data_IF_978357733050
#
_entry.id   IF_978357733050
#
_cell.length_a   1.000
_cell.length_b   1.000
_cell.length_c   1.000
_cell.angle_alpha   90.00
_cell.angle_beta   90.00
_cell.angle_gamma   90.00
#
_symmetry.space_group_name_H-M   'P 1'
#
loop_
_entity.id
_entity.type
_entity.pdbx_description
1 polymer ?
#
# COMPACT_ATOMS: atom_id res chain seq x y z
N UNK A 1 6.09 -1.11 -5.35
CA UNK A 1 6.61 -0.53 -5.90
C UNK A 1 7.19 0.95 -5.23
N UNK A 2 8.34 1.82 -5.05
CA UNK A 2 8.77 3.11 -4.92
C UNK A 2 8.87 3.69 -5.99
N UNK A 3 8.83 5.19 -5.91
CA UNK A 3 9.25 6.10 -7.05
C UNK A 3 9.92 6.27 -8.01
N UNK A 4 10.54 4.90 -8.31
CA UNK A 4 11.91 4.91 -9.13
C UNK A 4 11.68 4.06 -10.40
N UNK A 5 12.30 4.65 -11.38
CA UNK A 5 12.67 3.77 -13.22
C UNK A 5 12.69 2.66 -13.02
N UNK A 6 12.84 2.14 -12.25
CA UNK A 6 13.07 0.28 -11.59
C UNK A 6 11.59 -0.24 -12.19
N UNK A 7 10.75 0.44 -11.73
CA UNK A 7 9.28 -0.11 -11.76
C UNK A 7 9.01 -1.24 -10.89
N UNK A 8 8.01 -2.73 -11.40
CA UNK A 8 8.29 -3.48 -11.58
C UNK A 8 9.36 -4.45 -10.96
N UNK A 9 10.70 -4.20 -11.83
CA UNK A 9 11.87 -5.15 -11.48
C UNK A 9 12.63 -4.81 -10.21
N UNK A 10 12.16 -3.76 -9.38
CA UNK A 10 12.74 -3.62 -8.04
C UNK A 10 12.18 -4.78 -7.16
N UNK A 11 10.52 -5.09 -6.87
CA UNK A 11 10.11 -5.89 -6.12
C UNK A 11 10.60 -7.00 -6.77
N UNK A 12 10.78 -7.43 -8.00
CA UNK A 12 10.95 -8.32 -8.34
C UNK A 12 12.38 -8.83 -8.08
N UNK A 13 13.04 -8.36 -8.02
CA UNK A 13 14.93 -8.29 -7.63
C UNK A 13 15.56 -8.55 -8.92
N UNK A 14 14.96 -7.62 -10.06
CA UNK A 14 15.83 -7.46 -11.53
C UNK A 14 16.94 -6.67 -11.28
N UNK A 15 16.30 -5.28 -11.07
CA UNK A 15 17.08 -4.27 -10.59
C UNK A 15 16.33 -3.36 -9.71
N UNK A 16 17.13 -2.06 -9.20
CA UNK A 16 16.51 -1.47 -7.98
C UNK A 16 17.55 -1.67 -6.82
N UNK A 17 16.88 -0.87 -6.17
CA UNK A 17 17.56 -1.30 -4.61
C UNK A 17 16.91 -2.54 -3.88
N UNK A 18 18.52 -3.28 -3.59
CA UNK A 18 18.29 -4.14 -3.39
C UNK A 18 17.32 -4.84 -2.02
N UNK A 19 17.29 -3.97 -1.12
CA UNK A 19 16.87 -4.13 0.13
C UNK A 19 14.88 -4.21 -0.27
N UNK A 20 14.56 -3.76 -1.57
CA UNK A 20 12.96 -3.84 -2.18
C UNK A 20 12.46 -4.63 -3.05
N UNK A 21 13.41 -5.89 -3.12
CA UNK A 21 12.54 -7.14 -4.06
C UNK A 21 12.05 -7.85 -2.64
N UNK A 22 11.18 -7.12 -2.11
CA UNK A 22 10.25 -8.26 -1.67
C UNK A 22 8.81 -9.15 -2.09
N UNK A 23 8.80 -8.78 -3.61
CA UNK A 23 8.17 -10.37 -4.64
C UNK A 23 8.85 -11.25 -4.67
N UNK A 24 10.36 -11.04 -4.61
CA UNK A 24 11.21 -12.27 -4.88
C UNK A 24 11.12 -12.88 -3.40
N UNK A 25 11.40 -12.19 -2.55
CA UNK A 25 11.46 -12.72 -1.34
C UNK A 25 10.45 -13.44 -0.99
N UNK A 26 8.87 -12.87 -1.01
CA UNK A 26 8.11 -13.74 -1.06
C UNK A 26 7.72 -15.15 -1.69
N UNK A 27 8.18 -14.97 -3.16
CA UNK A 27 7.92 -16.08 -3.87
C UNK A 27 8.91 -17.14 -3.27
N UNK A 28 10.49 -16.96 -2.79
CA UNK A 28 10.94 -17.50 -2.35
C UNK A 28 10.18 -18.61 -1.09
N UNK A 29 9.64 -17.75 -0.74
CA UNK A 29 8.72 -18.33 1.00
C UNK A 29 7.51 -18.80 0.49
N UNK A 30 7.46 -18.94 -1.01
CA UNK A 30 6.67 -19.98 -1.89
C UNK A 30 5.01 -19.37 -1.85
N UNK A 31 5.18 -18.34 -1.69
CA UNK A 31 3.74 -17.55 -2.20
C UNK A 31 3.72 -17.03 -4.24
N UNK A 32 2.93 -17.13 -4.49
CA UNK A 32 2.68 -16.69 -5.65
C UNK A 32 2.72 -14.96 -5.81
N UNK A 33 3.55 -14.26 -6.44
CA UNK A 33 3.67 -13.16 -6.50
C UNK A 33 3.27 -12.55 -7.78
N UNK A 34 2.81 -11.31 -8.17
CA UNK A 34 2.55 -10.28 -9.37
C UNK A 34 3.02 -9.56 -8.67
N UNK A 35 3.61 -8.07 -9.68
CA UNK A 35 4.02 -6.96 -9.62
C UNK A 35 3.97 -6.36 -10.78
N UNK A 36 2.76 -5.35 -11.13
CA UNK A 36 2.35 -5.27 -12.36
C UNK A 36 3.25 -3.47 -11.98
N UNK A 37 3.55 -2.63 -12.91
CA UNK A 37 4.31 -1.49 -13.19
C UNK A 37 2.91 -0.08 -13.05
N UNK A 38 3.46 0.23 -11.70
CA UNK A 38 2.52 1.71 -11.91
C UNK A 38 2.29 2.61 -12.39
N UNK A 39 1.29 3.30 -13.16
CA UNK A 39 1.00 4.06 -14.19
C UNK A 39 2.39 5.30 -14.08
N UNK A 40 2.80 5.33 -15.36
CA UNK A 40 4.14 5.81 -15.76
C UNK A 40 5.26 5.64 -15.14
N UNK A 41 5.33 4.46 -14.80
CA UNK A 41 7.05 3.47 -14.50
C UNK A 41 7.00 2.42 -15.19
N UNK A 42 8.28 2.00 -14.82
CA UNK A 42 8.62 0.80 -15.45
C UNK A 42 8.43 0.75 -16.93
N UNK A 43 7.57 -0.23 -17.67
CA UNK A 43 7.09 -0.58 -18.86
C UNK A 43 5.63 0.02 -19.12
N UNK A 44 5.33 0.62 -18.38
CA UNK A 44 3.77 0.90 -18.20
C UNK A 44 3.69 2.49 -18.73
N UNK A 45 3.76 2.89 -19.66
CA UNK A 45 3.90 4.51 -19.88
C UNK A 45 2.32 4.64 -20.36
N UNK A 46 1.86 6.16 -19.63
CA UNK A 46 0.58 6.19 -19.18
C UNK A 46 0.65 7.65 -19.13
N UNK A 47 -0.50 8.24 -20.12
CA UNK A 47 -0.43 9.89 -20.19
C UNK A 47 -1.41 10.40 -19.17
N UNK A 48 -1.32 10.94 -18.37
CA UNK A 48 -2.85 11.50 -16.85
C UNK A 48 -3.13 12.44 -17.61
N UNK A 49 -3.43 12.83 -18.78
CA UNK A 49 -4.38 14.27 -19.59
C UNK A 49 -5.88 12.85 -19.11
N UNK A 50 -6.86 13.96 -18.99
CA UNK A 50 -8.05 14.25 -18.42
C UNK A 50 -9.03 13.06 -20.15
N UNK A 51 -9.07 13.36 -21.14
CA UNK A 51 -8.85 12.94 -22.14
C UNK A 51 -8.60 11.39 -22.37
N UNK A 52 -7.34 11.25 -21.89
CA UNK A 52 -7.04 10.03 -21.80
C UNK A 52 -7.46 8.73 -21.21
N UNK A 53 -8.03 9.33 -19.87
CA UNK A 53 -8.91 8.64 -18.97
C UNK A 53 -8.69 8.44 -17.80
N UNK A 54 -7.81 8.18 -16.95
CA UNK A 54 -7.67 8.38 -15.82
C UNK A 54 -6.67 9.39 -15.13
N UNK A 55 -7.02 10.29 -14.72
CA UNK A 55 -6.24 11.42 -14.68
C UNK A 55 -5.48 11.58 -13.30
N UNK A 56 -6.01 10.17 -12.34
CA UNK A 56 -4.56 9.91 -11.42
C UNK A 56 -4.02 8.99 -11.58
N UNK A 57 -3.25 8.26 -11.10
CA UNK A 57 -2.25 7.50 -10.98
C UNK A 57 -2.83 6.73 -9.63
N UNK A 58 -3.52 7.37 -9.07
CA UNK A 58 -3.71 6.18 -7.60
C UNK A 58 -5.17 5.78 -8.15
N UNK A 59 -5.75 6.32 -9.00
CA UNK A 59 -7.27 5.19 -9.65
C UNK A 59 -6.71 4.53 -10.85
N UNK A 60 -5.79 4.88 -11.51
CA UNK A 60 -5.62 4.22 -12.94
C UNK A 60 -4.70 2.41 -11.37
N UNK A 61 -3.77 2.69 -10.73
CA UNK A 61 -3.35 2.12 -10.24
C UNK A 61 -4.12 1.07 -9.39
N UNK A 62 -5.05 1.28 -8.70
CA UNK A 62 -6.35 0.75 -8.29
C UNK A 62 -7.00 -0.46 -9.31
N UNK A 63 -7.22 0.10 -10.32
CA UNK A 63 -7.72 -0.23 -11.53
C UNK A 63 -6.78 -1.52 -12.04
N UNK A 64 -5.88 -1.32 -12.33
CA UNK A 64 -5.00 -2.30 -12.72
C UNK A 64 -4.53 -3.49 -11.53
N UNK A 65 -4.44 -2.81 -9.95
CA UNK A 65 -4.55 -3.63 -9.36
C UNK A 65 -5.46 -4.96 -9.09
N UNK A 66 -6.81 -4.18 -9.12
CA UNK A 66 -7.52 -5.11 -9.31
C UNK A 66 -7.93 -6.37 -10.90
N UNK A 67 -7.11 -5.75 -12.22
CA UNK A 67 -6.85 -6.68 -13.16
C UNK A 67 -5.79 -8.14 -12.55
N UNK A 68 -5.15 -7.08 -11.55
CA UNK A 68 -4.25 -8.20 -11.41
C UNK A 68 -4.46 -9.21 -10.09
N UNK A 69 -5.45 -9.23 -9.55
CA UNK A 69 -6.43 -9.93 -8.93
C UNK A 69 -7.14 -10.74 -9.65
N UNK A 70 -7.83 -10.29 -10.72
CA UNK A 70 -8.72 -11.05 -11.20
C UNK A 70 -7.51 -11.98 -12.30
N UNK A 71 -6.21 -11.45 -12.67
CA UNK A 71 -5.26 -12.43 -13.34
C UNK A 71 -5.23 -13.78 -12.16
N UNK A 72 -4.83 -13.22 -10.78
CA UNK A 72 -3.96 -14.15 -9.80
C UNK A 72 -5.54 -14.88 -9.25
N UNK A 73 -6.59 -14.77 -9.60
CA UNK A 73 -7.84 -15.37 -9.70
C UNK A 73 -7.76 -16.30 -10.37
N UNK A 74 -7.46 -16.05 -11.40
CA UNK A 74 -7.37 -17.39 -12.97
C UNK A 74 -6.32 -18.52 -12.93
N UNK A 75 -5.66 -18.37 -11.92
CA UNK A 75 -4.80 -19.29 -11.69
C UNK A 75 -4.92 -20.19 -11.20
N UNK A 76 -4.70 -21.96 -11.17
CA UNK A 76 -5.19 -22.79 -10.78
C UNK A 76 -4.17 -23.02 -9.19
N UNK A 77 -3.50 -22.63 -9.31
CA UNK A 77 -2.36 -22.48 -7.99
C UNK A 77 -2.50 -21.29 -6.87
N UNK A 78 -3.34 -20.86 -7.53
CA UNK A 78 -4.00 -19.49 -6.12
C UNK A 78 -5.22 -20.01 -5.41
N UNK A 79 -5.52 -20.04 -4.27
CA UNK A 79 -6.69 -19.71 -3.91
C UNK A 79 -6.93 -18.13 -3.76
N UNK A 80 -8.35 -17.94 -4.32
CA UNK A 80 -9.01 -16.92 -3.97
C UNK A 80 -9.27 -16.14 -2.53
N UNK A 81 -9.45 -17.55 -1.59
CA UNK A 81 -9.40 -16.52 -0.23
C UNK A 81 -8.49 -16.67 0.34
N UNK A 82 -7.33 -16.48 -0.53
CA UNK A 82 -5.48 -16.31 0.37
C UNK A 82 -4.65 -15.28 -0.38
N UNK A 83 -5.30 -14.01 -0.89
CA UNK A 83 -4.60 -13.15 -1.76
C UNK A 83 -4.55 -11.99 -0.67
N UNK A 84 -3.55 -11.50 -0.62
CA UNK A 84 -3.35 -10.06 0.09
C UNK A 84 -1.96 -8.83 -1.02
N UNK A 85 -2.01 -7.99 -0.40
CA UNK A 85 -1.30 -6.69 -0.97
C UNK A 85 0.12 -6.50 -0.08
N UNK A 86 1.08 -5.86 -0.75
CA UNK A 86 2.30 -5.54 -0.33
C UNK A 86 2.67 -4.27 -1.08
N UNK A 87 3.29 -3.42 -0.29
CA UNK A 87 4.15 -1.86 -0.92
C UNK A 87 4.71 -1.20 0.21
N UNK A 88 5.64 -0.71 -0.84
CA UNK A 88 7.08 0.32 0.11
C UNK A 88 6.36 1.34 -0.63
N UNK A 89 6.40 2.80 0.05
CA UNK A 89 6.20 4.20 -0.27
C UNK A 89 5.23 4.36 -1.47
N UNK A 90 5.07 4.81 -2.83
CA UNK A 90 4.33 5.21 -3.72
C UNK A 90 3.42 3.63 -3.52
N UNK A 91 3.89 2.48 -3.55
CA UNK A 91 3.25 1.08 -3.81
C UNK A 91 2.25 0.64 -2.00
N UNK A 92 3.35 1.68 -1.18
CA UNK A 92 2.42 1.64 0.15
C UNK A 92 1.14 2.16 0.64
N UNK A 93 1.41 3.27 -0.10
CA UNK A 93 -0.01 4.25 -0.26
C UNK A 93 -1.10 3.51 -1.59
N UNK A 94 -0.40 2.88 -2.72
CA UNK A 94 -1.23 2.55 -3.39
C UNK A 94 -1.94 1.36 -2.87
N UNK A 95 -1.24 0.40 -1.55
CA UNK A 95 -2.07 -0.85 -1.27
C UNK A 95 -2.99 -0.56 -0.33
N UNK A 96 -2.90 0.49 0.40
CA UNK A 96 -4.51 1.67 1.27
C UNK A 96 -5.53 1.32 0.20
N UNK A 97 -5.27 2.34 -0.74
CA UNK A 97 -6.20 2.71 -1.83
C UNK A 97 -6.63 1.57 -2.58
N UNK A 98 -5.62 0.59 -2.83
CA UNK A 98 -6.27 -0.83 -3.47
C UNK A 98 -7.17 -1.69 -3.13
N UNK A 99 -7.11 -1.68 -1.47
CA UNK A 99 -7.27 -2.62 -0.52
C UNK A 99 -8.90 -2.17 0.09
N UNK A 100 -8.58 -1.05 -0.11
CA UNK A 100 -10.42 0.12 -0.10
C UNK A 100 -10.97 -0.08 -1.15
N UNK A 101 -10.91 -0.32 -2.51
CA UNK A 101 -11.83 -0.99 -3.72
C UNK A 101 -12.37 -2.62 -3.79
N UNK A 102 -10.82 -3.30 -3.21
CA UNK A 102 -10.60 -4.44 -3.93
C UNK A 102 -10.92 -5.04 -2.48
N UNK A 103 -11.85 -6.00 -2.17
CA UNK A 103 -12.59 -6.44 -1.29
C UNK A 103 -12.33 -7.60 -1.41
N UNK A 104 -11.02 -8.07 -2.34
CA UNK A 104 -11.17 -9.85 -2.70
C UNK A 104 -9.11 -10.12 -1.28
N UNK A 105 -8.69 -8.64 -1.13
CA UNK A 105 -7.33 -8.83 -1.00
C UNK A 105 -7.53 -8.85 0.79
N UNK A 106 -6.81 -10.09 1.49
CA UNK A 106 -7.02 -10.19 2.85
C UNK A 106 -6.11 -10.12 3.74
N UNK A 107 -5.49 -9.59 3.24
CA UNK A 107 -4.35 -8.95 4.31
C UNK A 107 -3.48 -8.18 3.39
N UNK A 108 -3.19 -6.51 3.74
CA UNK A 108 -2.61 -5.55 3.90
C UNK A 108 -1.02 -5.40 4.45
N UNK A 109 -0.36 -4.61 3.76
CA UNK A 109 1.12 -4.39 4.21
C UNK A 109 1.33 -2.72 3.60
N UNK A 110 1.38 -1.80 4.40
CA UNK A 110 1.92 -0.56 3.60
C UNK A 110 3.09 -0.42 4.52
N UNK A 111 4.28 -0.08 3.91
CA UNK A 111 5.39 0.40 4.80
C UNK A 111 5.75 1.42 3.96
N UNK A 112 5.64 2.71 4.81
CA UNK A 112 6.40 4.10 4.77
C UNK A 112 5.43 4.84 3.17
N UNK A 113 4.01 4.64 3.91
CA UNK A 113 3.19 4.35 2.73
C UNK A 113 2.65 5.74 2.59
N UNK A 114 2.16 6.47 4.07
CA UNK A 114 0.96 7.23 4.45
C UNK A 114 1.67 8.04 5.75
N UNK A 115 0.75 9.01 5.89
CA UNK A 115 0.64 9.84 6.99
C UNK A 115 -0.65 10.16 7.05
N UNK A 116 -0.83 11.12 8.63
CA UNK A 116 -2.25 11.87 8.53
C UNK A 116 -2.02 13.14 7.68
N UNK A 117 -3.38 13.41 6.96
CA UNK A 117 -2.76 14.12 5.59
C UNK A 117 -2.58 15.67 6.34
N UNK A 118 -3.31 15.80 7.34
CA UNK A 118 -3.31 16.86 8.13
C UNK A 118 -2.04 17.33 8.74
N UNK A 119 -1.10 16.27 8.54
CA UNK A 119 0.08 16.98 9.63
C UNK A 119 1.64 16.55 8.30
N UNK A 120 0.77 16.47 6.88
CA UNK A 120 1.86 16.28 5.96
C UNK A 120 1.77 17.53 5.06
N UNK A 121 2.81 17.96 3.96
CA UNK A 121 2.52 19.12 2.80
C UNK A 121 1.46 18.55 2.03
N UNK A 122 0.09 18.50 2.09
CA UNK A 122 -0.45 17.99 1.20
C UNK A 122 -0.36 18.25 -0.71
N UNK A 123 0.36 19.70 -1.18
CA UNK A 123 0.89 19.93 -2.40
C UNK A 123 1.84 18.13 -2.89
N UNK A 124 2.23 17.80 -2.28
CA UNK A 124 3.02 16.45 -1.64
C UNK A 124 2.28 14.99 -2.81
N UNK A 125 0.86 15.15 -2.35
CA UNK A 125 -0.35 14.53 -2.62
C UNK A 125 -0.93 14.97 -4.14
N UNK A 126 -0.56 15.89 -4.68
CA UNK A 126 -1.55 16.23 -5.79
C UNK A 126 -0.73 16.29 -7.19
N UNK A 127 0.16 15.96 -7.64
CA UNK A 127 1.09 15.16 -8.61
C UNK A 127 -0.28 14.63 -9.47
N UNK A 128 -0.06 14.23 -10.05
CA UNK A 128 -1.25 13.31 -11.44
C UNK A 128 -0.92 11.98 -11.12
N UNK A 129 0.76 11.20 -10.12
CA UNK A 129 1.17 10.46 -10.37
C UNK A 129 -0.25 9.74 -8.59
N UNK A 130 -0.35 10.73 -8.49
CA UNK A 130 -1.40 10.50 -6.69
C UNK A 130 -2.98 11.33 -6.75
N UNK A 131 -3.06 12.35 -5.94
CA UNK A 131 -4.27 12.87 -5.89
C UNK A 131 -5.02 13.95 -6.44
N UNK A 132 -4.87 14.51 -8.35
CA UNK A 132 -4.93 15.77 -8.48
C UNK A 132 -5.93 16.60 -8.34
N UNK A 133 -7.03 16.35 -8.20
CA UNK A 133 -8.21 16.75 -7.55
C UNK A 133 -8.03 17.46 -6.10
N UNK A 134 -7.02 16.87 -5.22
CA UNK A 134 -6.63 17.59 -3.77
C UNK A 134 -6.89 19.14 -4.03
N UNK A 135 -5.78 19.47 -5.34
CA UNK A 135 -4.93 21.15 -5.60
C UNK A 135 -6.58 21.50 -6.34
N UNK A 136 -7.63 21.26 -7.48
CA UNK A 136 -8.60 21.65 -8.09
C UNK A 136 -9.63 22.06 -7.15
N UNK A 137 -10.12 20.65 -6.25
CA UNK A 137 -11.58 20.71 -5.64
C UNK A 137 -11.39 21.36 -4.14
N UNK A 138 -10.25 21.13 -3.60
CA UNK A 138 -10.21 21.53 -2.28
C UNK A 138 -8.90 22.67 -1.99
N UNK A 139 -8.20 23.25 -2.63
CA UNK A 139 -6.82 23.87 -3.13
C UNK A 139 -6.10 24.03 -2.24
N UNK A 140 -5.58 22.77 -1.99
CA UNK A 140 -4.11 22.72 -0.97
C UNK A 140 -4.35 22.25 -0.05
N UNK A 141 -5.91 22.45 0.61
CA UNK A 141 -5.98 22.66 1.93
C UNK A 141 -6.92 21.52 2.60
N UNK A 142 -6.50 20.53 3.47
CA UNK A 142 -6.05 19.75 4.02
C UNK A 142 -7.16 19.43 5.14
N UNK A 143 -8.00 21.01 5.28
CA UNK A 143 -9.39 21.08 6.19
C UNK A 143 -10.59 20.98 5.60
N UNK A 144 -10.18 20.89 4.29
CA UNK A 144 -11.71 20.23 3.08
C UNK A 144 -11.81 19.27 2.43
N UNK A 145 -10.63 18.41 2.17
CA UNK A 145 -10.04 17.28 1.76
C UNK A 145 -11.47 16.22 2.95
N UNK A 146 -12.14 15.25 2.19
CA UNK A 146 -13.21 14.69 2.74
C UNK A 146 -13.17 13.88 3.74
N UNK A 147 -11.63 13.42 3.39
CA UNK A 147 -11.09 11.86 4.39
C UNK A 147 -10.15 12.31 4.63
N UNK A 148 -9.13 11.57 5.49
CA UNK A 148 -7.97 11.08 6.02
C UNK A 148 -7.59 9.42 6.24
N UNK A 149 -6.72 9.34 5.87
CA UNK A 149 -5.96 7.68 6.24
C UNK A 149 -6.48 6.98 7.57
N UNK A 150 -6.79 7.80 8.15
CA UNK A 150 -7.44 6.92 9.73
C UNK A 150 -8.74 6.29 9.23
N UNK A 151 -9.91 6.93 8.52
CA UNK A 151 -10.84 6.88 7.79
C UNK A 151 -10.53 5.27 7.04
N UNK A 152 -9.64 5.68 5.73
CA UNK A 152 -9.09 4.36 5.22
C UNK A 152 -8.91 3.50 5.57
N UNK A 153 -7.82 3.11 6.33
CA UNK A 153 -7.54 2.05 7.24
C UNK A 153 -9.13 1.50 8.00
N UNK A 154 -9.60 2.52 8.48
CA UNK A 154 -10.89 2.04 9.42
C UNK A 154 -12.05 0.96 8.85
N UNK A 155 -12.14 0.98 7.54
CA UNK A 155 -12.89 0.88 6.29
C UNK A 155 -12.34 -0.90 5.81
N UNK A 156 -11.04 -0.73 6.36
CA UNK A 156 -10.03 -2.36 6.10
C UNK A 156 -10.85 -3.16 6.82
N UNK A 157 -11.25 -2.73 8.16
CA UNK A 157 -11.81 -3.41 9.38
C UNK A 157 -12.69 -4.51 8.97
N UNK A 158 -12.94 -5.95 9.53
CA UNK A 158 -11.86 -6.77 9.86
C UNK A 158 -10.52 -7.52 9.45
N UNK A 159 -10.30 -7.05 8.21
CA UNK A 159 -9.31 -7.13 7.59
C UNK A 159 -7.73 -6.45 7.93
N UNK A 160 -6.94 -7.88 7.99
CA UNK A 160 -5.88 -7.06 9.03
C UNK A 160 -4.92 -6.59 8.03
N UNK A 161 -4.47 -5.27 8.66
CA UNK A 161 -3.54 -4.06 8.02
C UNK A 161 -2.49 -4.17 9.19
N UNK A 162 -1.01 -3.79 8.18
CA UNK A 162 -0.16 -4.11 8.86
C UNK A 162 0.66 -2.47 8.46
N UNK A 163 1.08 -1.69 9.18
CA UNK A 163 2.04 -0.72 8.90
C UNK A 163 3.48 -0.68 9.67
N UNK A 164 4.10 -0.17 8.61
CA UNK A 164 5.92 -0.41 8.73
C UNK A 164 6.14 1.32 8.78
N UNK A 165 6.25 2.09 9.88
CA UNK A 165 6.83 3.55 9.31
C UNK A 165 8.03 3.90 10.08
N UNK A 166 9.04 3.94 9.28
CA UNK A 166 10.34 4.71 9.69
C UNK A 166 10.19 6.10 10.92
N UNK A 167 11.30 5.95 11.14
CA UNK A 167 11.18 7.17 12.33
C UNK A 167 12.29 7.96 12.17
N UNK A 168 12.77 8.06 10.88
CA UNK A 168 13.64 8.84 10.49
C UNK A 168 12.94 9.41 8.83
N UNK A 169 12.09 8.97 8.58
CA UNK A 169 11.63 9.30 7.29
C UNK A 169 10.77 10.72 7.09
N UNK A 170 11.77 10.98 5.98
CA UNK A 170 11.45 12.76 5.81
C UNK A 170 10.06 12.81 4.60
N UNK A 171 9.88 11.55 4.00
CA UNK A 171 8.12 11.61 3.52
C UNK A 171 7.14 11.88 3.86
N UNK A 172 7.60 10.83 4.72
CA UNK A 172 5.70 10.71 6.02
C UNK A 172 6.20 10.60 7.20
N UNK A 173 6.18 11.78 7.91
CA UNK A 173 6.32 11.65 9.44
C UNK A 173 5.24 10.29 10.28
N UNK A 174 6.31 9.74 11.13
CA UNK A 174 5.67 9.02 11.53
C UNK A 174 4.59 9.51 12.79
N UNK A 175 4.90 10.12 13.42
CA UNK A 175 4.07 10.81 14.17
C UNK A 175 2.80 11.42 13.77
N UNK A 176 2.36 11.24 12.48
CA UNK A 176 0.90 10.89 11.64
C UNK A 176 0.31 9.79 11.64
N UNK A 177 1.39 9.12 11.36
CA UNK A 177 1.31 7.48 11.05
C UNK A 177 0.45 6.89 12.31
N UNK A 178 1.25 7.31 13.63
CA UNK A 178 0.61 6.65 15.13
C UNK A 178 -0.82 7.36 15.16
N UNK A 179 -1.31 8.49 14.92
CA UNK A 179 -2.64 9.18 15.16
C UNK A 179 -3.16 8.62 14.13
N UNK A 180 -3.01 8.12 12.65
CA UNK A 180 -4.10 7.32 12.35
C UNK A 180 -3.96 5.96 12.10
N UNK A 181 -3.29 5.39 13.46
CA UNK A 181 -3.21 3.73 13.60
C UNK A 181 -4.09 3.78 15.02
N UNK A 182 -3.90 4.83 15.67
CA UNK A 182 -4.71 4.95 16.85
C UNK A 182 -6.20 5.53 17.14
N UNK A 183 -6.29 6.12 15.73
CA UNK A 183 -7.65 6.15 15.58
C UNK A 183 -8.59 4.66 14.63
N UNK A 184 -7.74 4.41 13.84
CA UNK A 184 -8.30 3.62 12.97
C UNK A 184 -8.75 1.82 13.93
N UNK A 185 -7.75 2.16 15.14
CA UNK A 185 -7.85 0.69 16.05
C UNK A 185 -9.17 1.16 16.97
N UNK A 186 -9.70 2.22 16.81
CA UNK A 186 -11.43 2.08 17.03
C UNK A 186 -12.35 1.56 16.58
N UNK A 187 -12.12 1.58 15.20
CA UNK A 187 -12.90 0.61 14.70
C UNK A 187 -13.07 -0.70 14.10
N UNK A 188 -11.43 -1.00 14.67
CA UNK A 188 -11.50 -2.56 14.56
C UNK A 188 -11.62 -2.96 15.91
N UNK A 189 -11.27 -2.52 16.89
CA UNK A 189 -12.14 -2.98 18.40
C UNK A 189 -13.53 -3.05 18.33
N UNK A 190 -14.57 -2.44 17.69
CA UNK A 190 -15.48 -2.39 17.21
C UNK A 190 -16.25 -3.86 16.33
N UNK A 191 -15.05 -4.39 15.56
CA UNK A 191 -15.58 -5.58 14.84
C UNK A 191 -14.86 -6.44 15.56
N UNK A 192 -14.41 -6.41 17.30
CA UNK A 192 -13.55 -7.35 17.83
C UNK A 192 -12.22 -8.35 17.25
N UNK A 193 -11.52 -7.29 16.14
CA UNK A 193 -10.50 -7.67 15.24
C UNK A 193 -8.95 -6.53 15.73
N UNK A 194 -8.97 -5.58 16.61
CA UNK A 194 -8.28 -4.86 17.46
C UNK A 194 -6.47 -5.55 16.95
N UNK A 195 -6.75 -7.21 17.22
CA UNK A 195 -5.40 -7.69 17.07
C UNK A 195 -4.51 -7.72 15.48
N UNK A 196 -5.90 -7.63 14.58
CA UNK A 196 -5.16 -7.61 13.24
C UNK A 196 -4.77 -6.15 12.62
N UNK A 197 -4.66 -5.07 13.70
CA UNK A 197 -4.10 -3.92 13.36
C UNK A 197 -2.75 -3.98 13.64
N UNK A 198 -1.73 -3.73 13.13
CA UNK A 198 -0.04 -4.05 13.80
C UNK A 198 0.59 -2.80 13.12
N UNK A 199 1.26 -2.33 14.14
CA UNK A 199 2.73 -1.35 13.39
C UNK A 199 3.75 -1.21 13.90
N UNK A 200 4.67 -1.31 13.14
CA UNK A 200 6.15 -1.28 13.54
C UNK A 200 7.09 0.31 13.34
N UNK A 201 7.79 0.82 13.99
CA UNK A 201 8.24 2.06 13.91
C UNK A 201 10.07 1.66 13.83
N UNK A 202 10.41 1.07 12.70
CA UNK A 202 11.94 0.75 12.81
C UNK A 202 12.70 2.63 12.99
N UNK A 203 14.04 2.32 13.63
CA UNK A 203 14.95 2.96 13.39
C UNK A 203 15.93 3.50 12.26
N UNK A 204 15.08 3.66 10.94
CA UNK A 204 15.41 3.64 9.65
C UNK A 204 15.21 5.40 8.84
N UNK A 205 15.86 5.69 8.11
CA UNK A 205 15.33 6.50 7.05
C UNK A 205 14.08 6.10 6.20
N UNK A 206 13.70 6.81 5.23
CA UNK A 206 12.82 6.24 4.39
C UNK A 206 13.34 4.80 3.48
N UNK A 207 13.17 3.37 4.58
CA UNK A 207 13.10 2.18 3.63
C UNK A 207 12.65 1.43 4.74
N UNK A 208 13.00 0.39 3.75
CA UNK A 208 12.14 -1.09 4.61
C UNK A 208 12.82 -2.20 4.85
N UNK A 209 13.31 -1.98 6.19
CA UNK A 209 14.97 -2.92 6.25
C UNK A 209 14.48 -4.44 6.77
N UNK A 210 15.23 -5.09 6.43
CA UNK A 210 15.16 -6.53 6.56
C UNK A 210 14.20 -7.65 7.35
N UNK A 211 14.28 -6.43 8.73
CA UNK A 211 13.88 -7.24 9.83
C UNK A 211 12.39 -6.49 10.14
N UNK A 212 11.74 -6.07 9.46
CA UNK A 212 10.60 -5.26 9.26
C UNK A 212 10.42 -5.94 8.33
N UNK A 213 10.51 -5.86 7.13
CA UNK A 213 10.02 -6.96 5.89
C UNK A 213 9.68 -8.39 6.29
N UNK A 214 10.50 -9.17 6.94
CA UNK A 214 10.18 -10.54 7.64
C UNK A 214 8.95 -10.31 8.63
N UNK A 215 8.93 -9.20 9.71
CA UNK A 215 7.86 -9.38 10.21
C UNK A 215 6.33 -9.03 9.44
N UNK A 216 6.80 -7.87 7.79
CA UNK A 216 5.27 -8.09 7.18
C UNK A 216 5.14 -9.36 6.81
N UNK A 217 6.36 -10.70 6.08
CA UNK A 217 5.88 -11.76 5.62
C UNK A 217 5.39 -12.82 6.64
N UNK A 218 5.56 -12.60 7.82
CA UNK A 218 5.26 -13.48 8.79
C UNK A 218 4.15 -13.16 9.04
N UNK A 219 3.33 -11.96 9.13
CA UNK A 219 2.21 -11.22 8.90
C UNK A 219 1.46 -11.35 7.57
N UNK A 220 1.45 -11.83 6.52
CA UNK A 220 1.28 -12.28 5.66
C UNK A 220 1.10 -13.67 5.34
N UNK A 221 2.12 -14.46 5.93
CA UNK A 221 1.56 -16.31 6.42
C UNK A 221 0.73 -16.31 7.45
N UNK A 222 0.79 -15.88 8.28
CA UNK A 222 -0.32 -15.69 9.37
C UNK A 222 -1.77 -15.69 8.98
N UNK A 223 -1.99 -14.49 8.30
CA UNK A 223 -3.43 -14.07 7.70
C UNK A 223 -3.87 -14.91 6.67
N UNK A 224 -2.91 -14.94 5.71
CA UNK A 224 -3.23 -15.97 4.44
C UNK A 224 -3.49 -17.43 4.50
N UNK A 225 -2.03 -17.71 4.80
CA UNK A 225 -2.17 -19.53 5.26
C UNK A 225 -3.01 -19.85 6.01
N UNK A 226 -4.01 -19.94 5.63
CA UNK A 226 -5.36 -20.82 7.18
C UNK A 226 -4.30 -21.71 7.63
N UNK A 227 -4.52 -22.42 8.91
CA UNK A 227 -4.62 -23.28 9.52
C UNK A 227 -4.54 -24.67 8.70
N UNK A 228 -3.56 -24.49 8.23
CA UNK A 228 -3.47 -26.15 7.06
C UNK A 228 -5.17 -27.19 7.97
N UNK A 229 -6.15 -27.17 6.49
CA UNK A 229 -7.06 -28.07 6.53
C UNK A 229 -6.64 -29.49 6.83
#
# INVERSE_FOLDING_TARGET
QQTTAAGKDEPAGVRGDPTLKYALELAELGFITLAPDYPSFGEHDYDFKPERGYASGSMKAVWDNMRAVDLLQSLPEVDPEQIGCIGHSLGGHNAIFTAVFEPRLKAIVSSCGFTNLRKDDIPSWTGPRYMPLIASAFGNDPSKVPFDFHELIGTLAPRPFFASAATRDDDFDVSGVRDVMQAAKAIYDLHQAGSALEAVYPDAPHSFPNDTRKQAYSFLERHLRGTAK
#
